data_IF_009737658364
#
_entry.id   IF_009737658364
#
_cell.length_a   1.000
_cell.length_b   1.000
_cell.length_c   1.000
_cell.angle_alpha   90.00
_cell.angle_beta   90.00
_cell.angle_gamma   90.00
#
_symmetry.space_group_name_H-M   'P 1'
#
loop_
_entity.id
_entity.type
_entity.pdbx_description
1 polymer ?
#
# COMPACT_ATOMS: atom_id res chain seq x y z
N UNK A 1 -33.44 -17.51 -7.11
CA UNK A 1 -31.89 -17.64 -8.21
C UNK A 1 -31.63 -16.26 -8.51
N UNK A 2 -31.76 -15.05 -8.01
CA UNK A 2 -31.41 -13.84 -8.07
C UNK A 2 -30.27 -12.52 -7.43
N UNK A 3 -30.03 -14.17 -6.24
CA UNK A 3 -29.27 -13.53 -5.66
C UNK A 3 -28.10 -13.04 -6.02
N UNK A 4 -27.46 -13.77 -6.33
CA UNK A 4 -25.62 -14.02 -7.52
C UNK A 4 -25.24 -12.73 -7.94
N UNK A 5 -26.04 -12.15 -8.29
CA UNK A 5 -25.79 -11.23 -9.47
C UNK A 5 -25.18 -9.49 -8.65
N UNK A 6 -24.55 -9.29 -7.40
CA UNK A 6 -24.47 -8.33 -6.60
C UNK A 6 -22.99 -8.32 -6.61
N UNK A 7 -22.15 -8.58 -7.36
CA UNK A 7 -20.42 -8.15 -7.36
C UNK A 7 -19.93 -7.29 -7.80
N UNK A 8 -19.37 -6.16 -8.11
CA UNK A 8 -18.70 -5.14 -8.34
C UNK A 8 -17.64 -5.51 -9.84
N UNK A 9 -17.41 -6.71 -9.79
CA UNK A 9 -16.41 -6.76 -10.65
C UNK A 9 -16.38 -8.35 -11.72
N UNK A 10 -17.67 -8.26 -12.02
CA UNK A 10 -18.16 -9.81 -12.62
C UNK A 10 -18.60 -9.30 -14.15
N UNK A 11 -17.68 -9.86 -15.11
CA UNK A 11 -17.70 -9.61 -16.42
C UNK A 11 -18.84 -10.38 -16.97
N UNK A 12 -19.85 -10.08 -17.48
CA UNK A 12 -20.80 -10.95 -18.01
C UNK A 12 -20.58 -11.95 -19.61
N UNK A 13 -18.87 -11.23 -19.95
CA UNK A 13 -18.41 -12.25 -21.26
C UNK A 13 -16.93 -13.03 -20.82
N UNK A 14 -16.62 -13.60 -21.52
CA UNK A 14 -15.34 -14.33 -21.01
C UNK A 14 -13.94 -13.11 -21.94
N UNK A 15 -13.56 -13.11 -20.76
CA UNK A 15 -12.08 -11.89 -21.50
C UNK A 15 -10.83 -12.95 -22.01
N UNK A 16 -10.74 -12.87 -23.16
CA UNK A 16 -9.47 -13.70 -24.07
C UNK A 16 -7.89 -13.16 -23.29
N UNK A 17 -8.01 -12.37 -21.96
CA UNK A 17 -6.78 -11.86 -21.95
C UNK A 17 -6.40 -12.97 -21.05
N UNK A 18 -5.17 -13.30 -21.20
CA UNK A 18 -4.21 -14.26 -20.18
C UNK A 18 -3.76 -13.81 -19.14
N UNK A 19 -3.72 -14.60 -17.46
CA UNK A 19 -3.76 -13.82 -16.98
C UNK A 19 -2.72 -13.49 -16.02
N UNK A 20 -1.51 -14.15 -16.57
CA UNK A 20 -0.12 -13.49 -16.84
C UNK A 20 0.25 -12.27 -16.97
N UNK A 21 -0.57 -11.84 -17.64
CA UNK A 21 -0.52 -10.40 -18.05
C UNK A 21 -0.81 -9.02 -17.10
N UNK A 22 -1.38 -9.66 -16.34
CA UNK A 22 -2.16 -8.81 -14.83
C UNK A 22 -0.67 -9.25 -13.84
N UNK A 23 -0.17 -10.44 -13.57
CA UNK A 23 0.97 -10.21 -12.93
C UNK A 23 2.38 -9.38 -13.46
N UNK A 24 2.21 -9.42 -14.78
CA UNK A 24 3.25 -8.24 -15.54
C UNK A 24 2.78 -7.19 -15.03
N UNK A 25 1.66 -6.64 -15.08
CA UNK A 25 1.20 -4.79 -15.19
C UNK A 25 2.25 -5.08 -13.51
N UNK A 26 1.45 -6.04 -12.53
CA UNK A 26 1.48 -5.65 -11.11
C UNK A 26 2.92 -5.63 -10.85
N UNK A 27 3.51 -6.14 -10.97
CA UNK A 27 5.24 -6.41 -11.20
C UNK A 27 5.70 -4.92 -11.83
N UNK A 28 5.44 -4.49 -12.33
CA UNK A 28 5.68 -3.56 -13.77
C UNK A 28 5.72 -2.35 -12.25
N UNK A 29 4.31 -2.09 -12.37
CA UNK A 29 3.61 -0.62 -11.54
C UNK A 29 4.12 -0.85 -9.85
N UNK A 30 4.27 -2.06 -9.33
CA UNK A 30 5.14 -2.27 -8.28
C UNK A 30 5.97 -1.45 -8.15
N UNK A 31 7.22 -2.04 -9.28
CA UNK A 31 8.33 -1.69 -9.51
C UNK A 31 8.40 0.03 -9.39
N UNK A 32 7.68 0.43 -10.03
CA UNK A 32 7.36 2.05 -10.05
C UNK A 32 7.49 2.95 -9.38
N UNK A 33 6.22 2.51 -8.84
CA UNK A 33 5.44 3.03 -7.52
C UNK A 33 6.98 3.32 -6.25
N UNK A 34 7.06 2.01 -6.06
CA UNK A 34 7.94 1.86 -5.01
C UNK A 34 9.71 2.19 -5.10
N UNK A 35 9.77 2.54 -6.15
CA UNK A 35 11.14 3.07 -6.60
C UNK A 35 11.06 4.60 -5.92
N UNK A 36 10.18 5.23 -5.98
CA UNK A 36 10.14 6.52 -5.36
C UNK A 36 9.51 6.72 -4.43
N UNK A 37 8.34 5.77 -4.03
CA UNK A 37 8.18 6.20 -2.76
C UNK A 37 8.84 6.04 -1.56
N UNK A 38 9.90 5.42 -1.52
CA UNK A 38 10.90 5.77 0.03
C UNK A 38 11.54 6.56 0.28
N UNK A 39 11.57 7.29 -1.17
CA UNK A 39 12.89 8.65 -1.33
C UNK A 39 11.68 10.05 -1.37
N UNK A 40 10.78 9.53 -1.69
CA UNK A 40 9.81 10.99 -1.94
C UNK A 40 9.70 11.90 -0.61
N UNK A 41 9.98 11.29 0.56
CA UNK A 41 9.71 12.11 1.35
C UNK A 41 11.05 12.90 1.92
N UNK A 42 12.12 12.22 1.42
CA UNK A 42 13.58 13.30 1.58
C UNK A 42 13.61 13.97 0.08
N UNK A 43 12.80 13.51 -0.86
CA UNK A 43 13.69 14.68 -1.75
C UNK A 43 12.64 15.76 -1.89
N UNK A 44 10.97 15.35 -1.49
CA UNK A 44 9.88 16.96 -0.83
C UNK A 44 10.79 17.58 -0.34
N UNK A 45 11.38 17.26 0.99
CA UNK A 45 12.27 18.01 1.99
C UNK A 45 12.78 18.82 1.91
N UNK A 46 13.52 18.42 0.45
CA UNK A 46 14.57 19.91 -0.27
C UNK A 46 13.71 21.14 -0.23
N UNK A 47 12.43 21.03 -0.46
CA UNK A 47 11.80 22.21 -0.78
C UNK A 47 10.80 22.81 0.46
N UNK A 48 10.33 22.11 1.13
CA UNK A 48 9.47 22.25 2.53
C UNK A 48 10.42 21.82 3.63
N UNK A 49 9.50 22.20 4.81
CA UNK A 49 10.10 21.31 6.19
C UNK A 49 9.74 20.23 6.88
N UNK A 50 10.39 19.13 7.20
CA UNK A 50 9.95 17.75 7.77
C UNK A 50 8.42 18.06 8.47
N UNK A 51 8.10 19.02 9.17
CA UNK A 51 6.48 19.50 9.51
C UNK A 51 5.41 19.03 8.60
N UNK A 52 6.06 19.76 7.02
CA UNK A 52 5.00 20.24 6.39
C UNK A 52 5.27 18.79 5.28
N UNK A 53 5.85 17.76 5.18
CA UNK A 53 6.43 16.60 4.32
C UNK A 53 4.57 16.32 4.21
N UNK A 54 3.98 15.20 5.92
CA UNK A 54 3.08 14.95 5.49
C UNK A 54 1.79 15.15 5.76
N UNK A 55 1.76 16.82 5.48
CA UNK A 55 0.41 17.73 5.07
C UNK A 55 0.28 17.23 3.78
N UNK A 56 1.48 17.35 2.65
CA UNK A 56 1.51 17.06 1.77
C UNK A 56 1.00 15.95 0.77
N UNK A 57 1.65 14.64 1.51
CA UNK A 57 0.75 13.28 1.76
C UNK A 57 -0.41 13.03 1.91
N UNK A 58 -0.80 13.76 3.05
CA UNK A 58 -2.28 14.22 3.50
C UNK A 58 -3.23 14.13 2.11
N UNK A 59 -2.25 15.63 1.70
CA UNK A 59 -3.50 16.32 0.76
C UNK A 59 -3.62 15.24 -0.55
N UNK A 60 -2.55 14.54 -0.91
CA UNK A 60 -2.96 13.40 -1.64
C UNK A 60 -3.53 12.51 -1.54
N UNK A 61 -3.33 11.65 -0.31
CA UNK A 61 -4.53 10.48 0.45
C UNK A 61 -5.93 11.16 0.59
N UNK A 62 -6.01 12.75 0.81
CA UNK A 62 -7.56 12.99 0.79
C UNK A 62 -8.04 13.36 -0.86
N UNK A 63 -7.24 13.85 -1.26
CA UNK A 63 -7.88 13.80 -3.08
C UNK A 63 -7.86 12.33 -3.53
N UNK A 64 -6.95 11.37 -3.22
CA UNK A 64 -7.25 10.21 -3.39
C UNK A 64 -8.68 9.40 -3.45
N UNK A 65 -9.29 9.54 -2.11
CA UNK A 65 -10.47 9.61 -1.25
C UNK A 65 -11.35 10.02 -2.44
N UNK A 66 -11.45 11.82 -2.13
CA UNK A 66 -12.75 12.17 -3.72
C UNK A 66 -12.22 11.41 -5.08
N UNK A 67 -11.18 10.95 -5.32
CA UNK A 67 -11.08 10.64 -6.79
C UNK A 67 -11.93 8.85 -6.69
N UNK A 68 -11.55 7.96 -5.72
CA UNK A 68 -11.99 6.84 -5.28
C UNK A 68 -13.29 6.89 -5.29
N UNK A 69 -14.44 8.01 -4.36
CA UNK A 69 -15.71 7.85 -5.40
C UNK A 69 -16.71 7.89 -6.03
N UNK A 70 -15.65 8.92 -7.05
CA UNK A 70 -15.89 9.35 -8.59
C UNK A 70 -15.38 8.54 -9.40
N UNK A 71 -14.58 7.23 -9.28
CA UNK A 71 -14.01 6.54 -9.77
C UNK A 71 -15.39 5.60 -10.62
N UNK A 72 -16.50 4.91 -9.94
CA UNK A 72 -17.07 3.98 -10.87
C UNK A 72 -18.04 4.62 -11.65
N UNK A 73 -18.24 6.31 -11.45
CA UNK A 73 -18.48 7.35 -12.55
C UNK A 73 -17.79 7.22 -14.18
N UNK A 74 -16.70 7.27 -13.52
CA UNK A 74 -15.31 7.09 -15.04
C UNK A 74 -15.74 5.89 -15.60
N UNK A 75 -15.18 5.04 -14.66
CA UNK A 75 -14.93 3.69 -15.15
C UNK A 75 -16.09 3.50 -16.47
N UNK A 76 -17.77 3.66 -15.52
CA UNK A 76 -18.60 3.45 -16.30
C UNK A 76 -19.27 4.11 -17.79
N UNK A 77 -18.45 5.42 -18.10
CA UNK A 77 -17.75 5.90 -18.95
C UNK A 77 -16.58 5.73 -19.95
N UNK A 78 -15.56 5.57 -19.50
CA UNK A 78 -14.74 5.16 -20.23
C UNK A 78 -14.06 3.60 -20.48
N UNK A 79 -14.28 2.73 -18.92
CA UNK A 79 -13.86 1.94 -19.20
C UNK A 79 -12.46 1.72 -18.56
N UNK A 80 -12.13 0.53 -18.36
CA UNK A 80 -11.22 0.48 -16.99
C UNK A 80 -9.64 0.64 -17.88
N UNK A 81 -9.51 0.37 -19.30
CA UNK A 81 -7.88 0.38 -19.60
C UNK A 81 -8.05 1.60 -20.20
N UNK A 82 -9.05 2.75 -20.60
CA UNK A 82 -8.78 4.09 -21.20
C UNK A 82 -8.44 4.61 -19.77
N UNK A 83 -9.07 4.33 -18.48
CA UNK A 83 -8.71 5.39 -17.70
C UNK A 83 -7.66 5.39 -16.83
N UNK A 84 -6.96 3.83 -16.74
CA UNK A 84 -5.73 3.64 -16.19
C UNK A 84 -4.72 3.86 -17.36
N UNK A 85 -5.07 4.27 -19.15
CA UNK A 85 -4.25 4.98 -19.43
C UNK A 85 -3.95 6.34 -19.26
N UNK A 86 -4.79 6.75 -19.15
CA UNK A 86 -5.52 8.31 -18.62
C UNK A 86 -4.23 8.89 -17.41
N UNK A 87 -4.46 8.21 -16.30
CA UNK A 87 -3.85 8.03 -14.89
C UNK A 87 -2.75 7.72 -15.19
N UNK A 88 -1.76 7.06 -16.06
CA UNK A 88 -0.31 6.64 -16.24
C UNK A 88 0.16 7.43 -16.90
N UNK A 89 -0.80 8.30 -17.42
CA UNK A 89 -0.42 9.29 -18.54
C UNK A 89 -0.02 10.87 -18.06
N UNK A 90 -1.31 10.78 -16.68
CA UNK A 90 -0.63 12.12 -15.86
C UNK A 90 0.21 11.37 -14.80
N UNK A 91 0.25 10.67 -15.13
CA UNK A 91 1.56 9.97 -13.61
C UNK A 91 2.81 10.04 -13.76
N UNK A 92 3.26 9.97 -15.01
CA UNK A 92 4.35 10.12 -15.84
C UNK A 92 4.83 11.65 -16.18
N UNK A 93 4.04 12.11 -16.42
CA UNK A 93 4.05 13.86 -16.86
C UNK A 93 4.20 14.18 -15.29
N UNK A 94 3.63 14.07 -14.32
CA UNK A 94 3.98 14.29 -12.59
C UNK A 94 4.81 14.12 -12.42
N UNK A 95 5.57 12.79 -12.79
CA UNK A 95 6.86 12.16 -12.37
C UNK A 95 7.78 13.07 -12.88
N UNK A 96 7.67 13.62 -14.55
CA UNK A 96 9.12 13.91 -15.21
C UNK A 96 9.00 15.90 -14.73
N UNK A 97 7.70 16.44 -14.18
CA UNK A 97 7.75 17.70 -13.86
C UNK A 97 8.34 17.44 -12.51
N UNK A 98 8.09 16.75 -11.50
CA UNK A 98 8.92 16.50 -9.48
C UNK A 98 10.59 16.28 -10.01
N UNK A 99 10.75 15.32 -11.02
CA UNK A 99 12.17 14.88 -11.36
C UNK A 99 12.97 16.25 -11.85
N UNK A 100 12.15 17.58 -12.78
CA UNK A 100 12.93 18.42 -13.23
C UNK A 100 12.81 19.72 -12.35
N UNK A 101 12.19 19.53 -11.14
CA UNK A 101 11.99 20.32 -10.12
C UNK A 101 12.43 22.17 -10.69
N UNK A 102 11.43 22.44 -11.88
CA UNK A 102 11.44 23.43 -12.45
C UNK A 102 11.26 24.81 -11.41
N UNK A 103 10.51 24.48 -10.65
CA UNK A 103 9.71 25.85 -9.41
C UNK A 103 8.85 24.70 -8.64
N UNK A 104 9.27 25.67 -7.22
CA UNK A 104 8.26 25.21 -5.89
C UNK A 104 6.75 24.88 -6.08
N UNK A 105 6.15 25.92 -7.09
CA UNK A 105 5.14 25.62 -6.79
C UNK A 105 4.12 24.13 -7.11
N UNK A 106 5.16 24.00 -8.99
CA UNK A 106 4.52 23.16 -10.12
C UNK A 106 5.35 21.81 -9.64
N UNK A 107 6.78 21.87 -8.26
CA UNK A 107 7.05 20.29 -8.09
C UNK A 107 6.21 20.36 -7.02
N UNK A 108 5.51 20.55 -6.57
CA UNK A 108 4.47 20.59 -5.28
C UNK A 108 3.55 20.44 -5.92
N UNK A 109 2.61 20.86 -6.40
CA UNK A 109 1.45 20.35 -7.14
C UNK A 109 1.48 19.45 -8.26
N UNK A 110 2.61 18.97 -8.83
CA UNK A 110 3.06 17.51 -9.24
C UNK A 110 2.88 16.26 -8.39
N UNK A 111 3.62 16.72 -7.11
CA UNK A 111 4.30 15.81 -6.20
C UNK A 111 2.90 14.85 -5.44
N UNK A 112 2.12 15.82 -5.27
CA UNK A 112 0.70 16.09 -4.67
C UNK A 112 -0.39 14.95 -5.73
N UNK A 113 -0.42 15.60 -7.03
CA UNK A 113 -1.21 14.89 -8.08
C UNK A 113 -0.69 13.18 -8.55
N UNK A 114 0.90 13.10 -8.10
CA UNK A 114 1.46 11.86 -8.23
C UNK A 114 0.78 10.76 -7.19
N UNK A 115 0.40 11.52 -5.43
CA UNK A 115 0.37 11.01 -4.28
C UNK A 115 -1.16 10.56 -4.81
N UNK A 116 -2.26 11.27 -5.45
CA UNK A 116 -3.31 11.02 -5.30
C UNK A 116 -3.49 10.04 -6.65
N UNK A 117 -3.01 9.86 -7.57
CA UNK A 117 -3.11 8.63 -8.68
C UNK A 117 -2.58 7.78 -8.43
N UNK A 118 -1.80 7.43 -7.74
CA UNK A 118 -0.64 5.99 -7.58
C UNK A 118 -1.65 4.91 -7.01
N UNK A 119 -2.98 5.14 -5.83
CA UNK A 119 -3.60 4.61 -5.33
C UNK A 119 -4.66 4.08 -6.27
N UNK A 120 -5.06 4.91 -7.10
CA UNK A 120 -5.93 5.01 -7.84
C UNK A 120 -5.64 3.63 -9.11
N UNK A 121 -4.93 3.58 -9.92
CA UNK A 121 -4.16 2.70 -10.44
C UNK A 121 -3.67 1.37 -9.67
N UNK A 122 -3.34 1.25 -8.90
CA UNK A 122 -3.43 0.11 -8.19
C UNK A 122 -4.78 -0.72 -7.85
N UNK A 123 -5.98 0.66 -7.25
CA UNK A 123 -7.53 -0.49 -7.73
C UNK A 123 -7.48 -0.93 -8.81
N UNK A 124 -7.34 0.29 -10.30
CA UNK A 124 -7.63 -0.29 -11.95
C UNK A 124 -7.06 -1.93 -12.17
N UNK A 125 -5.59 -1.98 -11.69
CA UNK A 125 -4.77 -3.49 -11.69
C UNK A 125 -5.70 -4.69 -10.91
N UNK A 126 -6.30 -4.12 -9.71
CA UNK A 126 -7.10 -5.41 -8.72
C UNK A 126 -8.65 -5.30 -10.37
N UNK A 127 -9.09 -4.27 -10.41
CA UNK A 127 -10.60 -4.60 -10.93
C UNK A 127 -9.48 -5.74 -12.49
N UNK A 128 -8.62 -5.31 -12.95
CA UNK A 128 -8.47 -6.69 -14.14
C UNK A 128 -8.28 -7.36 -13.47
N UNK A 129 -7.67 -7.87 -12.56
CA UNK A 129 -7.29 -9.51 -11.99
C UNK A 129 -8.09 -10.11 -11.40
N UNK A 130 -9.57 -9.23 -10.75
CA UNK A 130 -11.07 -9.70 -10.38
C UNK A 130 -11.70 -10.49 -11.85
N UNK A 131 -11.72 -9.46 -12.62
CA UNK A 131 -12.51 -9.55 -13.51
C UNK A 131 -12.25 -11.09 -14.83
N UNK A 132 -11.04 -11.45 -14.62
CA UNK A 132 -9.93 -12.41 -15.31
C UNK A 132 -10.11 -13.25 -14.34
N UNK A 133 -10.06 -13.42 -13.23
CA UNK A 133 -10.67 -14.66 -12.43
C UNK A 133 -11.66 -15.34 -12.67
N UNK A 134 -12.64 -13.87 -12.25
CA UNK A 134 -13.84 -15.22 -12.85
C UNK A 134 -14.46 -16.07 -11.55
N UNK A 135 -15.79 -16.03 -11.58
CA UNK A 135 -16.12 -16.47 -10.39
C UNK A 135 -16.08 -18.15 -9.94
N UNK A 136 -15.70 -19.23 -10.91
CA UNK A 136 -15.79 -20.74 -10.99
C UNK A 136 -13.88 -21.10 -11.21
N UNK A 137 -13.46 -19.98 -11.06
CA UNK A 137 -11.65 -20.38 -11.09
C UNK A 137 -11.75 -21.47 -10.08
N UNK A 138 -11.31 -22.76 -10.12
CA UNK A 138 -10.86 -23.44 -9.40
C UNK A 138 -9.31 -22.87 -9.26
N UNK A 139 -8.57 -22.57 -7.34
CA UNK A 139 -7.66 -22.16 -7.62
C UNK A 139 -6.95 -20.32 -7.39
N UNK A 140 -8.42 -19.76 -7.14
CA UNK A 140 -8.69 -18.23 -7.04
C UNK A 140 -7.99 -17.68 -5.99
N UNK A 141 -7.79 -18.11 -4.88
CA UNK A 141 -6.62 -18.33 -3.78
C UNK A 141 -5.07 -18.36 -4.32
N UNK A 142 -4.37 -19.34 -4.92
CA UNK A 142 -3.28 -19.24 -5.73
C UNK A 142 -3.10 -18.06 -6.71
N UNK A 143 -3.86 -18.06 -7.34
CA UNK A 143 -3.55 -16.75 -8.14
C UNK A 143 -3.67 -15.49 -7.72
N UNK A 144 -3.87 -15.14 -6.69
CA UNK A 144 -4.12 -13.76 -6.11
C UNK A 144 -2.74 -14.06 -4.90
N UNK A 145 -2.18 -15.11 -4.28
CA UNK A 145 -1.14 -15.50 -3.70
C UNK A 145 -0.11 -15.11 -3.88
N UNK A 146 0.07 -15.78 -5.17
CA UNK A 146 1.17 -15.61 -6.77
C UNK A 146 1.49 -13.93 -6.79
N UNK A 147 0.49 -13.42 -6.96
CA UNK A 147 0.31 -12.04 -7.33
C UNK A 147 1.14 -11.29 -6.15
N UNK A 148 0.57 -11.19 -5.09
CA UNK A 148 1.44 -10.77 -3.81
C UNK A 148 2.53 -11.27 -3.82
N UNK A 149 3.28 -12.14 -3.80
CA UNK A 149 4.48 -12.63 -3.76
C UNK A 149 5.28 -12.14 -4.88
N UNK A 150 4.99 -11.89 -5.64
CA UNK A 150 5.20 -11.40 -7.38
C UNK A 150 5.86 -10.13 -6.90
N UNK A 151 4.26 -9.45 -6.52
CA UNK A 151 4.19 -7.72 -6.03
C UNK A 151 5.82 -7.13 -4.75
N UNK A 152 5.53 -8.91 -3.66
CA UNK A 152 6.42 -8.23 -3.04
C UNK A 152 8.03 -8.27 -3.32
N UNK A 153 8.12 -9.40 -4.04
CA UNK A 153 9.73 -9.44 -5.02
C UNK A 153 9.64 -8.37 -5.82
N UNK A 154 8.95 -7.66 -6.21
CA UNK A 154 9.14 -6.78 -7.10
C UNK A 154 9.11 -5.46 -6.04
N UNK A 155 8.68 -5.11 -4.67
CA UNK A 155 9.03 -4.16 -3.98
C UNK A 155 10.70 -4.08 -3.20
N UNK A 156 11.11 -5.38 -3.58
CA UNK A 156 12.49 -5.17 -2.49
C UNK A 156 13.21 -5.11 -3.56
N UNK A 157 13.32 -5.70 -4.85
CA UNK A 157 13.78 -5.46 -6.04
C UNK A 157 14.12 -3.53 -6.38
N UNK A 158 12.99 -3.03 -6.20
CA UNK A 158 12.52 -1.99 -6.12
C UNK A 158 12.92 -1.06 -5.38
N UNK A 159 13.48 -1.20 -4.37
CA UNK A 159 14.05 -0.60 -3.16
C UNK A 159 15.79 -0.77 -3.32
N UNK A 160 16.26 -2.36 -3.71
CA UNK A 160 17.72 -2.22 -4.20
C UNK A 160 18.14 -1.19 -5.55
N UNK A 161 17.43 -1.43 -6.45
CA UNK A 161 17.57 -0.48 -7.47
C UNK A 161 17.54 1.09 -7.23
N UNK A 162 16.75 1.41 -6.01
CA UNK A 162 16.52 3.00 -5.19
C UNK A 162 17.89 3.33 -5.15
N UNK A 163 18.81 2.25 -4.34
CA UNK A 163 19.67 2.87 -3.44
C UNK A 163 21.02 2.50 -4.73
N UNK A 164 21.33 1.51 -5.68
CA UNK A 164 22.50 1.83 -6.72
C UNK A 164 21.80 3.13 -7.58
N UNK A 165 20.38 3.52 -8.15
CA UNK A 165 20.67 4.24 -8.99
C UNK A 165 21.14 5.61 -8.47
N UNK A 166 20.94 5.59 -7.12
CA UNK A 166 21.08 7.27 -6.43
C UNK A 166 22.76 7.35 -6.47
N UNK A 167 23.22 6.19 -5.70
CA UNK A 167 25.00 5.52 -5.69
C UNK A 167 25.32 7.27 -4.81
N UNK A 168 26.52 7.31 -5.24
CA UNK A 168 27.19 8.49 -3.93
C UNK A 168 26.44 9.80 -4.20
N UNK A 169 26.29 10.17 -5.45
CA UNK A 169 26.11 11.59 -6.28
C UNK A 169 24.73 12.11 -5.49
N UNK A 170 23.85 11.30 -4.61
CA UNK A 170 22.81 11.63 -3.78
C UNK A 170 21.60 12.30 -4.31
N UNK A 171 21.42 12.49 -5.69
CA UNK A 171 20.68 13.06 -6.55
C UNK A 171 19.09 12.02 -6.47
N UNK A 172 18.61 12.29 -5.78
CA UNK A 172 17.11 11.75 -6.11
C UNK A 172 16.08 11.63 -7.18
N UNK A 173 16.42 12.95 -7.94
CA UNK A 173 15.93 12.87 -9.25
C UNK A 173 15.84 12.04 -9.93
N UNK A 174 17.27 11.29 -10.67
CA UNK A 174 17.08 10.17 -11.14
C UNK A 174 16.06 8.87 -11.07
N UNK A 175 15.77 8.98 -10.18
CA UNK A 175 14.65 7.80 -9.27
C UNK A 175 13.36 8.07 -10.30
N UNK A 176 13.06 9.45 -10.39
CA UNK A 176 11.40 10.19 -10.68
C UNK A 176 12.26 9.69 -12.44
N UNK A 177 13.09 10.23 -12.97
CA UNK A 177 13.28 9.41 -14.31
C UNK A 177 12.76 8.12 -14.76
N UNK A 178 13.55 7.64 -14.07
CA UNK A 178 13.78 5.90 -14.34
C UNK A 178 11.99 5.47 -14.01
N UNK A 179 11.58 5.96 -13.10
CA UNK A 179 9.97 5.57 -12.85
C UNK A 179 9.08 6.21 -14.02
N UNK A 180 9.07 7.43 -14.40
CA UNK A 180 8.58 7.86 -15.75
C UNK A 180 8.83 6.91 -16.81
N UNK A 181 10.09 6.28 -17.40
CA UNK A 181 10.22 5.51 -18.18
C UNK A 181 9.87 4.20 -17.97
N UNK A 182 9.83 3.76 -16.80
CA UNK A 182 8.68 2.21 -16.30
C UNK A 182 7.17 2.61 -16.55
N UNK A 183 6.63 3.71 -16.22
CA UNK A 183 5.06 4.23 -16.52
C UNK A 183 5.16 3.94 -18.24
N UNK A 184 5.94 4.49 -19.42
CA UNK A 184 5.75 4.77 -20.45
C UNK A 184 5.71 2.88 -20.90
N UNK A 185 6.58 2.11 -20.32
CA UNK A 185 6.49 0.43 -20.62
C UNK A 185 5.31 -0.19 -19.85
N UNK A 186 4.63 0.58 -18.55
CA UNK A 186 3.57 -0.26 -18.46
C UNK A 186 2.41 -0.15 -19.35
N UNK A 187 2.30 0.90 -20.00
CA UNK A 187 0.98 1.93 -20.95
C UNK A 187 1.72 0.81 -22.14
N UNK A 188 2.99 0.71 -22.81
CA UNK A 188 3.08 -0.33 -24.10
C UNK A 188 2.19 -1.86 -23.57
N UNK A 189 2.75 -2.45 -22.20
CA UNK A 189 1.44 -3.52 -22.00
C UNK A 189 0.29 -3.35 -21.79
N UNK A 190 -0.36 -2.41 -21.70
CA UNK A 190 -1.87 -2.43 -20.85
C UNK A 190 -2.21 -2.42 -22.91
N UNK A 191 -1.50 -1.02 -23.33
CA UNK A 191 -2.27 -1.01 -24.87
C UNK A 191 -2.12 -2.01 -25.51
N UNK A 192 -0.96 -3.14 -25.45
CA UNK A 192 -0.87 -4.38 -26.39
C UNK A 192 -1.63 -5.59 -25.56
N UNK A 193 -1.65 -6.23 -25.14
CA UNK A 193 -2.33 -6.92 -23.59
C UNK A 193 -3.95 -6.58 -23.21
N UNK A 194 -4.32 -5.48 -23.21
CA UNK A 194 -5.04 -5.35 -22.39
C UNK A 194 -6.45 -4.70 -23.94
N UNK A 195 -5.91 -4.68 -25.03
CA UNK A 195 -7.06 -3.54 -26.09
C UNK A 195 -8.23 -4.28 -26.11
N UNK A 196 -8.84 -5.70 -25.65
CA UNK A 196 -9.97 -6.07 -25.95
C UNK A 196 -10.47 -6.41 -24.73
N UNK A 197 -9.59 -6.10 -23.59
CA UNK A 197 -10.07 -6.56 -22.61
C UNK A 197 -12.16 -5.73 -22.22
N UNK A 198 -13.16 -6.96 -21.58
CA UNK A 198 -14.06 -6.41 -21.34
C UNK A 198 -14.44 -6.39 -20.27
N UNK A 199 -15.09 -4.96 -19.74
CA UNK A 199 -15.40 -4.42 -18.58
C UNK A 199 -16.34 -5.02 -17.89
N UNK A 200 -16.10 -5.24 -16.60
CA UNK A 200 -17.47 -5.70 -15.88
C UNK A 200 -17.94 -4.37 -15.48
N UNK A 201 -19.61 -4.93 -14.54
CA UNK A 201 -20.64 -3.63 -14.64
C UNK A 201 -20.22 -2.68 -13.14
N UNK A 202 -19.90 -1.97 -13.65
CA UNK A 202 -19.76 -0.94 -12.52
C UNK A 202 -20.48 -0.27 -11.52
N UNK A 203 -21.21 -0.31 -10.81
CA UNK A 203 -21.77 0.31 -9.56
C UNK A 203 -21.50 0.84 -8.42
N UNK A 204 -22.61 1.62 -8.30
CA UNK A 204 -21.77 3.53 -7.02
C UNK A 204 -22.63 2.26 -5.77
N UNK A 205 -20.93 2.47 -4.82
CA UNK A 205 -21.15 2.01 -3.50
C UNK A 205 -22.00 2.82 -2.98
N UNK A 206 -22.89 2.42 -1.95
CA UNK A 206 -23.88 3.45 -0.66
C UNK A 206 -22.74 2.62 0.07
N UNK A 207 -21.79 3.63 0.92
CA UNK A 207 -20.96 3.84 1.95
C UNK A 207 -21.34 4.28 3.15
N UNK A 208 -22.05 5.26 3.18
CA UNK A 208 -23.07 5.53 4.02
C UNK A 208 -23.82 4.40 4.84
N UNK A 209 -24.05 3.70 4.25
CA UNK A 209 -25.82 2.87 5.12
C UNK A 209 -24.44 1.70 5.28
N UNK A 210 -23.59 1.10 4.52
CA UNK A 210 -22.31 -0.03 5.15
C UNK A 210 -21.65 0.10 5.94
N UNK A 211 -21.12 1.76 6.26
CA UNK A 211 -20.65 2.01 7.33
C UNK A 211 -21.23 1.92 8.62
N UNK A 212 -22.68 2.35 8.89
CA UNK A 212 -23.55 2.15 9.53
C UNK A 212 -24.03 0.16 9.77
N UNK A 213 -23.86 -0.48 8.72
CA UNK A 213 -24.60 -1.88 9.08
C UNK A 213 -22.79 -2.51 9.74
N UNK A 214 -21.97 -2.11 9.17
CA UNK A 214 -20.59 -2.98 9.57
C UNK A 214 -20.24 -2.53 10.94
N UNK A 215 -20.80 -1.41 11.24
CA UNK A 215 -20.08 -0.89 12.99
C UNK A 215 -21.26 -1.58 14.04
N UNK A 216 -22.14 -2.62 13.50
CA UNK A 216 -23.20 -2.96 14.40
C UNK A 216 -22.73 -4.18 14.38
N UNK A 217 -21.76 -4.63 13.91
CA UNK A 217 -21.15 -6.20 14.22
C UNK A 217 -19.80 -5.72 14.36
N UNK A 218 -19.22 -6.40 15.87
CA UNK A 218 -17.90 -6.53 16.32
C UNK A 218 -16.94 -6.92 16.00
N UNK A 219 -17.47 -8.13 15.45
CA UNK A 219 -15.95 -8.72 14.66
C UNK A 219 -15.61 -7.71 13.53
N UNK A 220 -16.38 -8.01 12.54
CA UNK A 220 -16.01 -6.76 11.61
C UNK A 220 -15.13 -5.34 11.93
N UNK A 221 -16.35 -4.81 13.08
CA UNK A 221 -15.06 -3.44 13.61
C UNK A 221 -13.96 -3.57 14.03
N UNK A 222 -13.64 -4.78 14.87
CA UNK A 222 -12.49 -5.18 14.94
C UNK A 222 -11.20 -5.58 14.01
N UNK A 223 -11.63 -6.46 13.04
CA UNK A 223 -10.91 -6.36 12.07
C UNK A 223 -10.51 -5.18 11.17
N UNK A 224 -11.47 -4.45 10.99
CA UNK A 224 -11.62 -3.12 10.31
C UNK A 224 -10.11 -1.85 11.14
N UNK A 225 -10.77 -1.68 12.33
CA UNK A 225 -10.02 -1.41 13.55
C UNK A 225 -8.32 -1.69 13.31
N UNK A 226 -8.09 -3.09 13.42
CA UNK A 226 -6.63 -3.63 13.27
C UNK A 226 -6.09 -3.47 12.16
N UNK A 227 -6.92 -3.61 10.91
CA UNK A 227 -6.22 -3.32 9.62
C UNK A 227 -5.88 -1.74 9.51
N UNK A 228 -6.69 -1.26 9.97
CA UNK A 228 -6.73 0.57 9.86
C UNK A 228 -5.22 0.84 10.60
N UNK A 229 -5.16 0.37 11.35
CA UNK A 229 -3.67 0.45 12.45
C UNK A 229 -2.57 -0.44 11.67
N UNK A 230 -2.35 -1.41 11.11
CA UNK A 230 -1.81 -1.73 10.48
C UNK A 230 -1.18 -0.53 8.87
N UNK A 231 -2.37 -0.05 8.15
CA UNK A 231 -2.29 0.73 6.86
C UNK A 231 -1.63 2.06 7.70
N UNK A 232 -1.39 2.58 8.92
CA UNK A 232 -0.88 3.70 9.39
C UNK A 232 0.18 3.45 9.95
N UNK A 233 0.47 2.03 10.83
CA UNK A 233 2.38 1.69 10.46
C UNK A 233 2.51 1.65 9.21
N UNK A 234 2.30 1.62 7.97
CA UNK A 234 2.87 1.33 6.96
C UNK A 234 3.11 2.87 6.09
N UNK A 235 1.75 3.87 6.11
CA UNK A 235 1.62 5.48 5.95
C UNK A 235 3.28 6.33 6.54
N UNK A 236 2.68 5.68 7.64
CA UNK A 236 3.88 6.03 8.80
C UNK A 236 5.78 5.91 8.35
N UNK A 237 5.95 4.40 7.85
CA UNK A 237 7.35 4.27 7.64
C UNK A 237 7.62 4.26 6.52
N UNK A 238 6.81 4.29 6.05
CA UNK A 238 7.07 5.24 4.13
C UNK A 238 7.76 6.27 4.21
N UNK A 239 6.50 7.06 5.23
CA UNK A 239 7.31 8.20 4.98
C UNK A 239 8.41 8.78 5.86
N UNK A 240 8.10 8.57 6.70
CA UNK A 240 9.01 9.00 8.08
C UNK A 240 10.81 8.04 8.22
N UNK A 241 10.63 6.76 7.83
CA UNK A 241 12.21 5.98 7.49
C UNK A 241 12.94 6.20 7.24
N UNK A 242 12.88 6.53 5.79
CA UNK A 242 13.82 6.96 4.81
C UNK A 242 14.32 8.30 4.95
N UNK A 243 13.24 9.09 5.78
CA UNK A 243 13.71 10.55 6.01
C UNK A 243 14.46 10.45 7.14
N UNK A 244 14.28 9.92 7.90
CA UNK A 244 15.13 9.49 9.22
C UNK A 244 16.05 8.78 9.10
N UNK A 245 16.51 7.76 8.35
CA UNK A 245 17.54 7.57 8.17
C UNK A 245 18.75 7.98 7.50
N UNK A 246 17.97 9.31 6.19
CA UNK A 246 18.94 9.95 5.24
C UNK A 246 19.33 11.38 6.34
N UNK A 247 18.65 12.08 7.16
CA UNK A 247 18.99 12.98 7.66
C UNK A 247 19.19 12.63 9.53
N UNK A 248 18.76 11.99 10.26
CA UNK A 248 18.71 12.31 11.70
C UNK A 248 20.65 10.59 12.09
N UNK A 249 19.85 9.55 11.18
CA UNK A 249 20.87 8.38 11.01
C UNK A 249 22.39 8.97 10.26
N UNK A 250 22.18 9.78 8.97
CA UNK A 250 22.88 9.74 8.08
C UNK A 250 23.82 8.60 6.79
N UNK A 251 22.78 7.91 7.15
CA UNK A 251 22.82 6.33 5.85
C UNK A 251 23.28 7.05 4.45
N UNK A 252 23.71 6.21 3.57
CA UNK A 252 24.05 6.29 2.53
C UNK A 252 22.55 6.10 1.53
N UNK A 253 22.28 6.08 0.73
CA UNK A 253 21.23 5.96 -0.49
C UNK A 253 21.23 4.39 -0.43
N UNK A 254 22.19 3.90 -0.83
CA UNK A 254 22.74 2.65 -1.11
C UNK A 254 22.44 1.83 0.31
N UNK A 255 22.91 2.10 1.08
CA UNK A 255 22.69 1.50 2.81
C UNK A 255 20.90 1.60 3.25
N UNK A 256 20.49 2.24 2.68
CA UNK A 256 18.95 3.01 3.12
C UNK A 256 18.05 1.79 1.92
N UNK A 257 18.37 1.58 0.77
CA UNK A 257 18.25 0.64 -0.09
C UNK A 257 18.13 -0.78 0.92
N UNK A 258 19.17 -1.00 1.30
CA UNK A 258 19.58 -2.59 1.59
C UNK A 258 18.85 -2.45 3.01
N UNK A 259 18.83 -1.92 3.83
CA UNK A 259 17.66 -1.66 5.06
C UNK A 259 16.12 -2.04 4.76
N UNK A 260 15.80 -1.24 3.63
CA UNK A 260 14.16 -1.11 3.82
C UNK A 260 13.92 -2.93 2.87
N UNK A 261 15.25 -3.10 1.89
CA UNK A 261 14.95 -4.34 0.94
C UNK A 261 15.10 -5.65 2.14
N UNK A 262 15.88 -5.87 2.78
CA UNK A 262 15.92 -6.47 3.77
C UNK A 262 14.43 -6.52 4.68
N UNK A 263 13.88 -5.22 5.17
CA UNK A 263 12.65 -5.41 5.56
C UNK A 263 11.50 -5.96 5.07
N UNK A 264 11.54 -5.72 3.61
CA UNK A 264 10.39 -6.14 2.94
C UNK A 264 10.70 -7.19 2.34
N UNK A 265 12.20 -8.01 2.58
CA UNK A 265 11.55 -9.16 2.50
C UNK A 265 10.70 -10.15 3.35
N UNK A 266 10.87 -9.77 4.72
CA UNK A 266 10.21 -10.52 5.34
C UNK A 266 8.88 -10.61 5.30
N UNK A 267 8.36 -9.97 4.01
CA UNK A 267 7.08 -10.30 2.92
C UNK A 267 6.96 -11.49 2.78
N UNK A 268 8.23 -11.53 1.68
CA UNK A 268 8.58 -12.84 0.76
C UNK A 268 8.14 -14.02 1.85
N UNK A 269 8.66 -13.91 2.84
CA UNK A 269 9.27 -15.27 3.82
C UNK A 269 8.17 -15.45 4.38
N UNK A 270 7.15 -14.40 4.52
CA UNK A 270 5.90 -14.81 5.67
C UNK A 270 4.37 -14.95 5.39
N UNK A 271 4.40 -14.17 4.37
CA UNK A 271 2.86 -14.31 4.10
C UNK A 271 2.19 -15.51 3.63
N UNK A 272 2.92 -16.12 2.79
CA UNK A 272 2.23 -17.56 2.67
C UNK A 272 2.80 -18.94 3.61
N UNK A 273 3.77 -18.34 4.33
CA UNK A 273 3.39 -19.64 5.15
C UNK A 273 2.42 -19.06 6.90
N UNK A 274 2.70 -18.08 6.56
CA UNK A 274 1.58 -17.66 8.04
C UNK A 274 0.02 -18.05 7.84
N UNK A 275 -0.41 -17.58 6.57
CA UNK A 275 -1.42 -17.69 5.86
C UNK A 275 -1.92 -19.34 6.54
N UNK A 276 -0.84 -20.25 6.43
CA UNK A 276 -1.49 -21.79 6.44
C UNK A 276 -1.42 -21.53 7.64
N UNK A 277 -0.29 -21.29 8.47
CA UNK A 277 -0.48 -21.39 9.88
C UNK A 277 -1.91 -20.99 10.71
N UNK A 278 -2.49 -19.69 10.16
CA UNK A 278 -3.72 -19.51 11.00
C UNK A 278 -4.82 -20.01 10.36
N UNK A 279 -4.43 -20.85 9.20
CA UNK A 279 -5.95 -21.33 9.10
C UNK A 279 -5.61 -23.00 9.35
N UNK A 280 -5.04 -23.61 9.94
CA UNK A 280 -4.71 -24.89 10.20
C UNK A 280 -4.04 -24.97 11.94
N UNK A 281 -3.62 -24.01 12.42
CA UNK A 281 -2.66 -24.29 13.61
C UNK A 281 -3.14 -23.54 14.75
N UNK A 282 -3.04 -22.39 14.81
CA UNK A 282 -2.84 -21.29 15.86
C UNK A 282 -3.98 -20.07 15.55
N UNK A 283 -4.91 -20.57 14.74
CA UNK A 283 -6.14 -19.26 14.87
C UNK A 283 -5.51 -17.73 14.89
N UNK A 284 -6.11 -17.10 13.73
CA UNK A 284 -6.34 -15.48 13.78
C UNK A 284 -5.98 -14.66 14.47
N UNK A 285 -6.60 -14.91 15.88
CA UNK A 285 -6.45 -13.88 17.29
C UNK A 285 -5.35 -13.56 17.61
N UNK A 286 -4.53 -14.81 17.78
CA UNK A 286 -3.31 -14.99 18.53
C UNK A 286 -2.01 -14.65 17.97
N UNK A 287 -2.40 -15.27 16.58
CA UNK A 287 -1.14 -14.50 15.50
C UNK A 287 -1.19 -13.12 15.31
N UNK A 288 -2.97 -12.66 15.19
CA UNK A 288 -2.49 -11.09 15.03
C UNK A 288 -1.98 -10.14 16.31
N UNK A 289 -2.02 -10.66 17.56
CA UNK A 289 -1.89 -10.02 19.00
C UNK A 289 -0.33 -10.29 18.77
N UNK A 290 0.36 -11.24 18.33
CA UNK A 290 1.88 -11.61 18.48
C UNK A 290 2.64 -10.75 17.56
N UNK A 291 1.90 -10.66 16.49
CA UNK A 291 1.88 -9.53 15.02
C UNK A 291 2.31 -7.70 15.72
N UNK A 292 0.96 -7.54 16.35
CA UNK A 292 0.85 -6.43 16.61
C UNK A 292 2.78 -5.94 17.97
N UNK A 293 2.39 -6.83 18.74
CA UNK A 293 3.66 -7.14 19.89
C UNK A 293 4.83 -7.01 19.33
N UNK A 294 5.21 -7.51 18.23
CA UNK A 294 6.84 -7.67 17.51
C UNK A 294 6.51 -6.32 16.65
N UNK A 295 5.54 -5.55 16.50
CA UNK A 295 5.52 -4.16 15.76
C UNK A 295 5.71 -3.32 16.45
N UNK A 296 4.77 -3.45 18.24
CA UNK A 296 5.31 -2.48 18.89
C UNK A 296 6.72 -2.51 19.37
N UNK A 297 7.07 -3.71 19.40
CA UNK A 297 8.85 -3.43 19.77
C UNK A 297 9.64 -3.18 18.99
N UNK A 298 9.11 -3.36 18.01
CA UNK A 298 10.33 -2.91 17.04
C UNK A 298 10.37 -1.52 16.18
N UNK A 299 9.03 -1.04 16.90
CA UNK A 299 8.76 0.34 16.11
C UNK A 299 9.40 1.36 17.68
N UNK A 300 8.97 1.17 19.03
CA UNK A 300 9.80 1.83 19.98
C UNK A 300 11.03 1.79 20.02
N UNK A 301 11.49 0.65 18.99
CA UNK A 301 13.30 0.42 19.50
C UNK A 301 13.68 1.55 18.18
N UNK A 302 13.14 1.66 17.32
CA UNK A 302 13.75 3.25 16.05
C UNK A 302 13.80 3.86 17.25
N UNK A 303 13.17 4.55 18.04
CA UNK A 303 13.52 5.52 18.71
C UNK A 303 14.56 5.82 19.44
N UNK A 304 15.11 4.59 19.86
CA UNK A 304 16.74 4.14 20.42
C UNK A 304 17.56 4.27 19.57
N UNK A 305 17.65 3.65 18.07
CA UNK A 305 18.32 3.21 17.09
C UNK A 305 19.46 4.14 16.49
N UNK A 306 19.36 5.28 17.05
CA UNK A 306 20.01 6.08 16.40
C UNK A 306 21.53 6.03 16.45
N UNK A 307 22.32 4.84 17.04
CA UNK A 307 24.03 5.06 17.16
C UNK A 307 23.65 3.68 16.28
N UNK A 308 22.82 2.86 16.16
CA UNK A 308 23.11 1.60 15.41
C UNK A 308 23.59 1.47 14.14
N UNK A 309 24.72 0.63 13.57
CA UNK A 309 25.56 0.50 12.36
C UNK A 309 24.16 -0.62 11.55
N UNK A 310 24.18 -0.48 9.97
CA UNK A 310 23.62 -0.86 9.04
C UNK A 310 22.95 -2.42 9.29
N UNK A 311 23.44 -3.22 10.07
CA UNK A 311 23.34 -4.19 10.13
C UNK A 311 21.84 -4.13 11.39
N UNK A 312 22.20 -3.47 12.72
CA UNK A 312 20.90 -3.14 13.18
C UNK A 312 19.98 -3.14 12.45
N UNK A 313 20.13 -2.00 11.94
CA UNK A 313 18.70 -1.82 11.42
C UNK A 313 17.95 -2.24 10.33
N UNK A 314 18.94 -3.29 9.70
CA UNK A 314 18.61 -4.69 8.41
C UNK A 314 17.45 -5.09 9.64
N UNK A 315 18.00 -5.67 10.69
CA UNK A 315 17.26 -6.68 11.30
C UNK A 315 16.25 -5.79 12.03
N UNK A 316 16.68 -4.31 12.35
CA UNK A 316 15.07 -4.00 13.25
C UNK A 316 13.98 -3.56 12.43
N UNK A 317 14.69 -3.42 10.66
CA UNK A 317 13.45 -3.46 9.97
C UNK A 317 12.89 -4.73 9.67
N UNK A 318 13.65 -5.40 9.09
CA UNK A 318 13.16 -7.40 9.00
C UNK A 318 12.15 -7.61 10.47
N UNK A 319 12.47 -7.20 11.35
CA UNK A 319 11.49 -7.16 12.47
C UNK A 319 10.27 -6.82 12.93
N UNK A 320 10.04 -5.53 11.95
CA UNK A 320 8.91 -4.74 12.30
C UNK A 320 8.04 -5.35 11.20
N UNK A 321 8.62 -5.44 10.23
CA UNK A 321 7.96 -6.01 8.70
C UNK A 321 7.38 -7.44 8.95
N UNK A 322 7.89 -8.59 10.01
CA UNK A 322 8.10 -9.73 10.41
C UNK A 322 6.81 -9.55 10.90
N UNK A 323 6.26 -8.88 11.96
CA UNK A 323 5.33 -8.49 12.95
C UNK A 323 4.19 -7.82 11.92
N UNK A 324 4.27 -6.92 11.00
CA UNK A 324 3.24 -6.77 10.55
C UNK A 324 2.90 -7.16 9.07
N UNK A 325 3.84 -8.46 8.41
CA UNK A 325 3.12 -9.76 7.36
C UNK A 325 2.13 -10.13 8.42
N UNK A 326 2.53 -10.69 9.67
CA UNK A 326 1.66 -11.54 10.53
C UNK A 326 0.31 -10.69 10.69
N UNK A 327 0.29 -9.71 11.17
CA UNK A 327 -0.68 -8.76 11.51
C UNK A 327 -2.24 -8.65 9.79
N UNK A 328 -0.90 -8.24 8.78
CA UNK A 328 -1.91 -8.41 7.48
C UNK A 328 -2.46 -9.34 7.04
N UNK A 329 -1.52 -10.36 6.79
CA UNK A 329 -2.21 -11.94 6.65
C UNK A 329 -3.55 -12.36 7.76
N UNK A 330 -3.52 -12.25 9.06
CA UNK A 330 -4.07 -12.75 9.68
C UNK A 330 -5.15 -12.00 10.14
N UNK A 331 -5.60 -10.35 9.50
CA UNK A 331 -6.62 -9.29 9.23
C UNK A 331 -7.22 -10.03 8.35
N UNK A 332 -6.19 -10.23 7.13
CA UNK A 332 -6.49 -10.18 5.84
C UNK A 332 -7.79 -11.93 5.82
N UNK A 333 -7.07 -12.76 6.51
CA UNK A 333 -7.64 -14.15 6.82
C UNK A 333 -9.15 -14.07 7.65
N UNK A 334 -8.88 -13.51 8.33
CA UNK A 334 -10.63 -13.14 9.49
C UNK A 334 -11.90 -12.61 8.79
N UNK A 335 -10.45 -11.39 8.06
CA UNK A 335 -11.68 -10.82 7.57
C UNK A 335 -13.01 -11.50 6.49
N UNK A 336 -11.58 -12.32 5.01
CA UNK A 336 -12.66 -12.90 4.25
C UNK A 336 -13.12 -14.48 5.00
N UNK A 337 -12.77 -14.76 5.86
CA UNK A 337 -13.80 -15.82 6.91
C UNK A 337 -15.05 -15.33 7.28
N UNK A 338 -15.16 -14.09 7.48
CA UNK A 338 -16.67 -13.45 8.53
C UNK A 338 -16.85 -13.31 7.09
N UNK A 339 -17.05 -12.64 5.94
CA UNK A 339 -17.19 -11.39 5.66
C UNK A 339 -17.27 -13.18 4.07
N UNK A 340 -18.67 -13.22 3.83
CA UNK A 340 -18.88 -14.32 2.48
C UNK A 340 -18.64 -13.32 1.42
N UNK A 341 -17.85 -13.91 0.30
CA UNK A 341 -17.14 -13.32 -1.23
C UNK A 341 -18.55 -12.62 -1.60
N UNK A 342 -19.53 -12.78 -0.83
CA UNK A 342 -20.69 -11.86 -1.75
C UNK A 342 -20.90 -10.44 -1.57
N UNK A 343 -20.43 -10.10 -0.29
CA UNK A 343 -20.50 -8.78 -0.11
C UNK A 343 -19.50 -7.65 -0.34
N UNK A 344 -19.11 -7.40 -2.08
CA UNK A 344 -18.35 -6.37 -2.39
C UNK A 344 -18.29 -5.18 -2.01
N UNK A 345 -19.86 -4.58 -1.14
CA UNK A 345 -19.72 -3.53 -0.53
C UNK A 345 -18.60 -3.15 0.90
N UNK A 346 -18.60 -4.86 1.43
CA UNK A 346 -17.47 -4.57 2.85
C UNK A 346 -16.55 -4.47 2.27
N UNK A 347 -16.09 -5.51 1.31
CA UNK A 347 -14.73 -5.45 0.66
C UNK A 347 -13.98 -3.98 0.19
N UNK A 348 -14.94 -3.37 -0.41
CA UNK A 348 -14.80 -2.04 -1.10
C UNK A 348 -14.65 -0.99 0.39
N UNK A 349 -15.09 -1.41 1.25
CA UNK A 349 -15.09 -0.39 2.62
C UNK A 349 -13.58 -0.84 3.39
N UNK A 350 -13.11 -2.42 3.34
CA UNK A 350 -12.41 -2.81 3.70
C UNK A 350 -10.85 -2.13 2.95
N UNK A 351 -11.19 -1.78 1.46
CA UNK A 351 -10.21 -1.19 0.54
C UNK A 351 -9.83 0.20 0.79
N UNK A 352 -10.68 1.03 1.27
CA UNK A 352 -10.78 2.21 1.70
C UNK A 352 -10.08 2.91 2.89
N UNK A 353 -9.85 1.72 3.89
CA UNK A 353 -9.03 2.14 5.10
C UNK A 353 -7.82 2.32 4.89
N UNK A 354 -7.28 2.09 3.55
CA UNK A 354 -5.72 1.92 3.29
C UNK A 354 -5.77 3.23 2.51
N UNK A 355 -6.50 4.50 2.11
CA UNK A 355 -6.02 5.40 1.61
C UNK A 355 -6.54 6.50 3.36
N UNK A 356 -7.65 5.95 3.51
CA UNK A 356 -7.88 6.92 5.45
C UNK A 356 -6.65 6.90 6.10
N UNK A 357 -5.82 5.70 6.56
CA UNK A 357 -5.23 5.33 7.18
C UNK A 357 -3.67 6.36 6.22
N UNK A 358 -3.85 6.47 5.32
CA UNK A 358 -2.64 7.44 4.76
C UNK A 358 -3.17 8.79 5.13
N UNK A 359 -4.32 9.09 5.00
CA UNK A 359 -4.49 10.57 5.57
C UNK A 359 -4.16 10.64 7.08
N UNK A 360 -4.48 9.70 7.84
CA UNK A 360 -4.50 10.32 9.51
C UNK A 360 -2.79 9.99 9.47
N UNK A 361 -2.36 8.97 9.00
CA UNK A 361 -0.68 8.41 9.47
C UNK A 361 0.00 9.68 9.16
N UNK A 362 -0.14 10.69 7.69
CA UNK A 362 1.24 11.30 7.39
C UNK A 362 0.43 12.42 8.39
N UNK A 363 -0.67 12.99 8.26
CA UNK A 363 -0.81 14.11 9.42
C UNK A 363 -0.18 14.01 10.74
N UNK A 364 -0.92 12.82 11.34
CA UNK A 364 0.05 12.54 12.80
C UNK A 364 1.10 12.85 12.71
N UNK A 365 1.92 11.93 11.78
CA UNK A 365 3.26 12.11 11.99
C UNK A 365 3.95 13.64 11.71
N UNK A 366 2.82 14.45 11.14
CA UNK A 366 3.66 15.59 10.92
C UNK A 366 3.19 16.56 11.99
N UNK A 367 1.97 16.17 12.93
CA UNK A 367 1.88 16.59 14.50
C UNK A 367 2.61 16.85 15.06
N UNK A 368 2.91 15.26 14.95
CA UNK A 368 4.12 14.93 16.21
C UNK A 368 5.49 15.73 15.95
N UNK A 369 5.84 15.92 15.23
CA UNK A 369 7.17 16.33 14.56
C UNK A 369 6.93 18.24 14.90
N UNK A 370 5.72 18.33 14.96
CA UNK A 370 5.91 20.18 15.52
C UNK A 370 6.00 19.83 17.39
N UNK A 371 5.57 18.91 18.02
CA UNK A 371 5.80 18.89 19.65
C UNK A 371 7.21 18.14 19.65
N UNK A 372 7.76 16.99 18.87
CA UNK A 372 8.39 16.36 19.61
C UNK A 372 9.80 16.10 18.70
N UNK A 373 11.00 15.72 19.21
CA UNK A 373 12.24 15.52 18.21
C UNK A 373 12.17 14.04 17.15
N UNK A 374 12.70 14.29 16.32
CA UNK A 374 11.97 13.28 15.22
C UNK A 374 12.43 11.25 15.52
N UNK A 375 13.26 11.09 16.72
CA UNK A 375 13.45 9.78 16.59
C UNK A 375 12.39 9.62 17.79
N UNK A 376 11.55 10.30 18.77
CA UNK A 376 10.45 10.39 19.32
C UNK A 376 9.00 9.40 18.54
N UNK A 377 8.67 10.29 17.45
CA UNK A 377 7.83 10.15 16.40
C UNK A 377 7.29 8.81 16.40
N UNK A 378 8.44 7.88 16.14
CA UNK A 378 8.33 6.52 16.42
C UNK A 378 7.57 5.69 17.90
N UNK A 379 7.84 6.38 18.65
CA UNK A 379 7.40 5.98 20.48
C UNK A 379 5.47 6.54 19.79
N UNK A 380 5.44 7.37 19.54
CA UNK A 380 3.90 7.82 19.33
C UNK A 380 3.68 6.55 18.36
N UNK A 381 4.00 6.07 17.05
CA UNK A 381 3.43 5.48 16.12
C UNK A 381 3.49 3.48 17.00
N UNK A 382 4.06 3.48 17.87
CA UNK A 382 4.60 2.16 18.79
C UNK A 382 2.89 2.08 19.87
N UNK A 383 3.23 3.18 20.33
CA UNK A 383 1.33 3.70 21.65
C UNK A 383 0.28 3.30 20.12
N UNK A 384 -0.13 3.49 19.18
CA UNK A 384 -0.72 2.95 18.49
C UNK A 384 -1.31 1.85 18.19
N UNK A 385 0.39 1.03 18.53
CA UNK A 385 0.25 -0.23 17.59
C UNK A 385 0.43 -1.13 18.88
N UNK A 386 0.05 -0.52 20.27
CA UNK A 386 0.11 -1.37 21.46
C UNK A 386 -1.98 -0.89 21.49
N UNK A 387 -1.79 -0.04 20.85
CA UNK A 387 -4.18 -0.21 20.88
C UNK A 387 -4.66 -1.49 20.11
N UNK A 388 -3.31 -2.14 18.77
CA UNK A 388 -3.62 -3.11 18.21
C UNK A 388 -3.56 -4.24 18.86
N UNK A 389 -3.24 -4.35 19.93
CA UNK A 389 -2.56 -5.76 20.96
C UNK A 389 -3.89 -5.89 21.60
N UNK A 390 -4.45 -4.68 22.45
CA UNK A 390 -6.20 -4.47 23.21
C UNK A 390 -6.98 -5.06 22.03
N UNK A 391 -6.99 -4.42 20.74
CA UNK A 391 -7.80 -4.90 20.10
C UNK A 391 -8.50 -6.01 19.12
N UNK A 392 -7.04 -6.95 19.33
CA UNK A 392 -7.42 -8.69 19.39
C UNK A 392 -8.36 -9.20 20.30
N UNK A 393 -7.87 -8.42 21.70
CA UNK A 393 -8.64 -9.27 22.67
C UNK A 393 -9.93 -9.65 22.76
N UNK A 394 -10.81 -7.98 22.08
CA UNK A 394 -12.38 -7.95 21.57
C UNK A 394 -12.89 -9.58 20.32
N UNK A 395 -11.84 -9.90 19.73
CA UNK A 395 -12.18 -10.78 18.50
C UNK A 395 -12.47 -12.44 18.92
N UNK A 396 -13.67 -12.35 18.11
CA UNK A 396 -13.99 -13.73 18.61
C UNK A 396 -13.09 -14.98 17.45
N UNK A 397 -12.90 -16.40 18.53
CA UNK A 397 -12.04 -17.31 17.90
C UNK A 397 -13.03 -18.04 16.69
N UNK A 398 -11.98 -18.13 15.84
CA UNK A 398 -12.94 -18.57 14.80
C UNK A 398 -12.37 -19.97 14.73
N UNK A 399 -11.95 -20.86 15.96
CA UNK A 399 -11.57 -21.96 15.74
C UNK A 399 -12.13 -22.64 16.54
#
# INVERSE_FOLDING_TARGET
MDFYRNTLFFSTRHNPIRFWFVYLISIVFTFQNLLVAYSSSTYIGQFVKSEQIGILFSLGAFSSIIIFFLLPTILKKYGNVFTTIGLMLITITTLGLVGTAVNFSITVISFVLFLTISPIIYLNIDIFSETLIGKNDVGTGGKRGLALSLMSAAAVFSTISMGWLVGDNSNLSVLFYTSMLVGIFFIAIIVFAFRHFYDPIYRQIQFISLIKDSWNNSDIKTVFTAHFLLQLFFSWTIIYIPLFLATEVGFSWQDIGYIISVGLFAYVLFEYPIGIMADRYIGEKEMMAVGFLVLTLATASISFATSMGIVGWMILMFMSRAGASLVEATTESYFFKKVHGEDANLMSLFRLLRPLANLAGALLGSVCLLFLPFNLIFLCLAFFMVGGIFITTYLHDTK
#
